data_IF_532687101320
#
_entry.id   IF_532687101320
#
_cell.length_a   1.000
_cell.length_b   1.000
_cell.length_c   1.000
_cell.angle_alpha   90.00
_cell.angle_beta   90.00
_cell.angle_gamma   90.00
#
_symmetry.space_group_name_H-M   'P 1'
#
loop_
_entity.id
_entity.type
_entity.pdbx_description
1 polymer ?
#
# COMPACT_ATOMS: atom_id res chain seq x y z
N UNK A 1 8.88 10.59 -8.99
CA UNK A 1 7.00 10.58 -9.38
C UNK A 1 6.42 10.03 -7.57
N UNK A 2 5.51 10.44 -7.36
CA UNK A 2 4.58 10.49 -6.21
C UNK A 2 3.61 9.09 -6.49
N UNK A 3 3.80 8.59 -7.38
CA UNK A 3 2.53 7.63 -8.25
C UNK A 3 2.92 5.98 -7.56
N UNK A 4 2.15 5.76 -7.36
CA UNK A 4 2.30 4.08 -6.71
C UNK A 4 1.48 3.73 -7.61
N UNK A 5 1.25 1.92 -8.01
CA UNK A 5 0.63 1.02 -8.24
C UNK A 5 -0.20 0.51 -6.99
N UNK A 6 -1.80 0.56 -7.50
CA UNK A 6 -2.21 0.04 -6.11
C UNK A 6 -3.58 -0.90 -6.56
N UNK A 7 -3.60 -2.12 -5.98
CA UNK A 7 -4.54 -3.09 -6.04
C UNK A 7 -5.09 -3.33 -4.99
N UNK A 8 -6.11 -4.03 -4.95
CA UNK A 8 -7.37 -3.94 -3.93
C UNK A 8 -7.96 -5.82 -4.55
N UNK A 9 -8.35 -6.41 -3.30
CA UNK A 9 -9.27 -7.14 -3.40
C UNK A 9 -10.50 -6.68 -2.64
N UNK A 10 -11.67 -7.20 -3.12
CA UNK A 10 -13.24 -7.06 -2.45
C UNK A 10 -13.99 -8.66 -3.10
N UNK A 11 -15.01 -8.64 -1.70
CA UNK A 11 -16.21 -9.25 -1.43
C UNK A 11 -17.37 -8.52 -2.02
N UNK A 12 -18.20 -8.84 -2.86
CA UNK A 12 -19.50 -8.44 -3.14
C UNK A 12 -19.89 -8.99 -4.23
N UNK A 13 -20.93 -7.89 -5.06
CA UNK A 13 -21.56 -7.96 -6.32
C UNK A 13 -21.39 -6.55 -7.32
N UNK A 14 -19.95 -6.05 -6.37
CA UNK A 14 -19.95 -4.69 -6.99
C UNK A 14 -19.64 -4.13 -8.32
N UNK A 15 -21.00 -3.20 -8.84
CA UNK A 15 -21.65 -2.85 -10.30
C UNK A 15 -20.85 -2.04 -10.71
N UNK A 16 -20.08 -1.32 -10.20
CA UNK A 16 -19.53 0.00 -10.87
C UNK A 16 -18.36 -0.09 -11.81
N UNK A 17 -17.77 0.94 -12.26
CA UNK A 17 -16.33 1.38 -12.57
C UNK A 17 -15.99 3.15 -11.70
N UNK A 18 -14.47 2.66 -12.02
CA UNK A 18 -13.37 4.33 -11.89
C UNK A 18 -12.99 4.62 -12.79
N UNK A 19 -13.10 5.45 -13.12
CA UNK A 19 -11.88 6.10 -13.24
C UNK A 19 -10.40 5.97 -13.44
N UNK A 20 -9.84 5.66 -14.57
CA UNK A 20 -8.15 5.32 -13.89
C UNK A 20 -7.79 3.88 -13.52
N UNK A 21 -8.85 3.11 -13.23
CA UNK A 21 -9.04 1.86 -12.39
C UNK A 21 -9.19 0.26 -13.50
N UNK A 22 -8.42 -0.40 -13.24
CA UNK A 22 -9.27 -1.61 -14.34
C UNK A 22 -10.09 -2.21 -12.98
N UNK A 23 -11.63 -2.71 -13.31
CA UNK A 23 -11.60 -3.82 -12.44
C UNK A 23 -11.57 -5.25 -12.81
N UNK A 24 -11.32 -6.19 -12.18
CA UNK A 24 -11.43 -7.58 -12.87
C UNK A 24 -12.09 -8.60 -12.03
N UNK A 25 -13.30 -8.93 -12.32
CA UNK A 25 -13.75 -10.26 -11.48
C UNK A 25 -13.62 -11.36 -11.71
N UNK A 26 -13.23 -12.52 -10.36
CA UNK A 26 -13.12 -13.78 -10.58
C UNK A 26 -14.25 -14.37 -11.06
N UNK A 27 -14.07 -15.43 -11.99
CA UNK A 27 -15.28 -15.87 -12.77
C UNK A 27 -15.35 -17.20 -12.35
N UNK A 28 -14.81 -17.68 -10.90
CA UNK A 28 -15.44 -19.03 -10.32
C UNK A 28 -15.78 -18.58 -9.08
N UNK A 29 -15.35 -17.09 -8.37
CA UNK A 29 -16.29 -16.84 -7.59
C UNK A 29 -16.80 -15.15 -8.03
N UNK A 30 -17.87 -15.21 -8.38
CA UNK A 30 -18.44 -13.91 -8.87
C UNK A 30 -18.68 -12.63 -7.77
N UNK A 31 -18.86 -13.10 -6.82
CA UNK A 31 -18.56 -12.03 -5.62
C UNK A 31 -17.47 -11.73 -5.22
N UNK A 32 -16.09 -11.90 -5.88
CA UNK A 32 -14.98 -11.48 -5.76
C UNK A 32 -14.29 -10.75 -6.73
N UNK A 33 -13.81 -9.82 -6.55
CA UNK A 33 -13.15 -9.00 -8.09
C UNK A 33 -12.02 -8.28 -7.11
N UNK A 34 -10.94 -7.80 -8.45
CA UNK A 34 -9.86 -6.98 -7.88
C UNK A 34 -9.98 -5.45 -8.26
N UNK A 35 -9.49 -4.69 -7.83
CA UNK A 35 -9.52 -3.05 -8.60
C UNK A 35 -8.08 -2.58 -8.94
N UNK A 36 -7.37 -2.71 -9.65
CA UNK A 36 -5.70 -1.89 -9.88
C UNK A 36 -5.75 -0.69 -10.45
N UNK A 37 -4.79 0.21 -10.54
CA UNK A 37 -4.09 1.21 -11.42
C UNK A 37 -3.09 2.02 -10.40
N UNK A 38 -2.60 3.44 -10.93
CA UNK A 38 -2.04 4.41 -10.21
C UNK A 38 -2.69 5.36 -9.70
N UNK A 39 -2.13 5.10 -8.79
CA UNK A 39 -2.55 6.57 -7.78
C UNK A 39 -1.49 7.23 -7.03
N UNK A 40 -1.78 8.28 -7.09
CA UNK A 40 -0.76 9.64 -6.59
C UNK A 40 -0.93 8.80 -4.59
N UNK A 41 0.06 8.58 -3.82
CA UNK A 41 0.39 8.49 -2.49
C UNK A 41 -0.64 9.30 -1.59
N UNK A 42 -0.96 10.84 -1.81
CA UNK A 42 -1.81 11.95 -1.21
C UNK A 42 -3.33 11.24 -1.45
N UNK A 43 -3.75 10.74 -2.26
CA UNK A 43 -5.16 10.38 -2.93
C UNK A 43 -5.58 8.80 -2.56
N UNK A 44 -4.67 7.94 -2.07
CA UNK A 44 -4.76 6.51 -1.65
C UNK A 44 -6.10 6.35 -1.33
N UNK A 45 -6.05 7.16 -0.08
CA UNK A 45 -7.10 7.08 0.84
C UNK A 45 -8.88 7.37 0.19
N UNK A 46 -8.67 8.42 -0.71
CA UNK A 46 -9.94 8.99 -1.72
C UNK A 46 -10.38 8.14 -2.26
N UNK A 47 -9.47 7.53 -3.19
CA UNK A 47 -9.20 6.48 -3.63
C UNK A 47 -10.43 5.17 -3.57
N UNK A 48 -9.81 4.67 -2.61
CA UNK A 48 -10.48 3.62 -1.75
C UNK A 48 -11.52 3.86 -1.02
N UNK A 49 -12.05 4.81 -0.61
CA UNK A 49 -13.39 5.56 -0.13
C UNK A 49 -13.87 5.89 -1.20
N UNK A 50 -13.78 5.97 -2.67
CA UNK A 50 -14.35 6.34 -4.10
C UNK A 50 -14.74 4.64 -4.46
N UNK A 51 -13.92 4.19 -4.21
CA UNK A 51 -13.84 2.56 -4.71
C UNK A 51 -15.20 1.95 -4.00
N UNK A 52 -14.93 1.94 -2.37
CA UNK A 52 -16.02 1.59 -1.91
C UNK A 52 -17.55 2.43 -1.94
N UNK A 53 -17.45 3.39 -2.35
CA UNK A 53 -18.68 4.12 -2.52
C UNK A 53 -19.40 3.68 -4.10
N UNK A 54 -18.73 3.82 -5.13
CA UNK A 54 -18.81 3.43 -6.57
C UNK A 54 -18.91 1.98 -6.62
N UNK A 55 -18.58 1.50 -6.64
CA UNK A 55 -18.85 -0.15 -6.75
C UNK A 55 -19.24 -0.60 -5.70
N UNK A 56 -19.47 -0.56 -4.20
CA UNK A 56 -19.73 -1.29 -3.19
C UNK A 56 -18.91 -2.56 -2.95
N UNK A 57 -19.11 -3.93 -1.84
CA UNK A 57 -18.35 -4.37 -1.22
C UNK A 57 -17.41 -4.15 -0.28
N UNK A 58 -17.05 -5.58 0.04
CA UNK A 58 -16.31 -5.42 1.58
C UNK A 58 -14.78 -5.45 0.84
N UNK A 59 -13.97 -4.30 1.60
CA UNK A 59 -12.33 -4.52 1.07
C UNK A 59 -11.70 -5.38 1.71
N UNK A 60 -11.18 -6.45 1.30
CA UNK A 60 -10.22 -7.37 1.67
C UNK A 60 -8.82 -7.32 2.21
N UNK A 61 -8.47 -7.01 1.22
CA UNK A 61 -7.12 -6.52 1.19
C UNK A 61 -6.43 -5.30 0.16
N UNK A 62 -5.75 -4.46 0.39
CA UNK A 62 -5.24 -3.49 -0.46
C UNK A 62 -3.49 -3.64 -0.52
N UNK A 63 -2.63 -3.74 -1.68
CA UNK A 63 -1.34 -3.90 -1.72
C UNK A 63 -0.92 -2.65 -2.16
N UNK A 64 -0.16 -1.85 -2.34
CA UNK A 64 0.65 -0.78 -2.78
C UNK A 64 2.10 -1.05 -3.59
N UNK A 65 2.07 -0.89 -4.33
CA UNK A 65 3.90 -0.76 -5.24
C UNK A 65 4.46 0.58 -5.29
N UNK A 66 5.81 0.44 -4.57
CA UNK A 66 6.20 2.14 -4.89
C UNK A 66 7.62 1.72 -6.03
N UNK A 67 8.07 1.84 -6.58
CA UNK A 67 9.84 1.94 -7.13
C UNK A 67 10.46 3.15 -6.48
N UNK A 68 11.98 2.57 -6.09
CA UNK A 68 12.37 3.55 -6.15
C UNK A 68 14.10 3.00 -6.31
N UNK A 69 14.82 4.27 -6.69
CA UNK A 69 16.09 4.11 -7.36
C UNK A 69 17.17 3.80 -5.85
N UNK A 70 16.88 3.66 -4.60
CA UNK A 70 17.70 4.22 -3.81
C UNK A 70 17.13 2.26 -3.01
N UNK A 71 18.03 1.68 -2.16
CA UNK A 71 17.56 0.65 -2.08
C UNK A 71 17.58 0.36 -0.07
N UNK A 72 18.16 1.40 0.75
CA UNK A 72 18.48 1.17 1.75
C UNK A 72 17.15 1.11 2.95
N UNK A 73 17.12 -0.55 3.30
CA UNK A 73 15.40 -0.29 4.19
C UNK A 73 16.08 0.91 5.23
N UNK A 74 14.69 1.47 5.80
CA UNK A 74 14.88 2.73 6.72
C UNK A 74 14.46 1.92 7.97
N UNK A 75 15.29 1.14 8.74
CA UNK A 75 15.10 0.53 9.49
C UNK A 75 14.29 1.00 10.97
N UNK A 76 15.10 2.48 11.01
CA UNK A 76 14.94 3.04 12.15
C UNK A 76 13.31 3.42 11.97
N UNK A 77 12.93 3.77 10.68
CA UNK A 77 11.56 4.80 10.79
C UNK A 77 10.48 3.38 10.92
N UNK A 78 10.65 2.06 10.56
CA UNK A 78 10.14 1.06 10.66
C UNK A 78 9.61 0.61 12.02
N UNK A 79 11.10 0.89 12.44
CA UNK A 79 10.98 0.68 14.07
C UNK A 79 10.09 1.55 14.53
N UNK A 80 10.02 2.76 14.32
CA UNK A 80 9.19 3.44 15.01
C UNK A 80 7.65 3.11 15.12
N UNK A 81 7.42 2.77 13.45
CA UNK A 81 6.27 2.32 13.19
C UNK A 81 5.83 1.32 13.79
N UNK A 82 6.95 0.65 14.74
CA UNK A 82 6.64 -0.88 15.09
C UNK A 82 6.46 -2.18 14.77
N UNK A 83 7.22 -1.91 13.31
CA UNK A 83 7.23 -2.92 12.38
C UNK A 83 8.78 -4.32 13.22
N UNK A 84 8.26 -5.46 12.75
CA UNK A 84 9.37 -6.04 13.16
C UNK A 84 9.93 -6.95 12.09
N UNK A 85 11.30 -6.51 11.71
CA UNK A 85 11.93 -7.64 11.36
C UNK A 85 11.84 -9.56 10.81
N UNK A 86 11.35 -9.94 10.00
CA UNK A 86 10.91 -11.06 10.39
C UNK A 86 11.81 -11.82 9.20
N UNK A 87 11.87 -11.43 8.23
CA UNK A 87 13.53 -11.75 7.17
C UNK A 87 14.32 -10.43 6.82
N UNK A 88 15.34 -10.50 6.11
CA UNK A 88 16.35 -10.04 5.66
C UNK A 88 15.00 -8.71 4.99
N UNK A 89 14.26 -9.08 3.82
CA UNK A 89 13.65 -8.12 3.14
C UNK A 89 12.23 -8.15 3.40
N UNK A 90 11.89 -9.07 4.84
CA UNK A 90 10.39 -8.84 4.84
C UNK A 90 10.02 -8.10 6.58
N UNK A 91 8.85 -7.41 6.64
CA UNK A 91 8.48 -6.62 8.06
C UNK A 91 7.16 -6.71 8.46
N UNK A 92 6.97 -6.77 9.11
CA UNK A 92 5.28 -7.14 9.76
C UNK A 92 4.90 -6.36 10.90
N UNK A 93 4.06 -5.66 11.22
CA UNK A 93 2.89 -4.99 12.08
C UNK A 93 1.70 -5.37 12.25
N UNK A 94 1.83 -6.08 12.81
CA UNK A 94 0.14 -6.68 13.75
C UNK A 94 -0.14 -6.05 14.69
N UNK A 95 -1.73 -5.73 14.69
CA UNK A 95 -2.40 -5.05 15.16
C UNK A 95 -3.46 -5.95 15.63
N UNK A 96 -4.10 -5.19 16.50
CA UNK A 96 -5.13 -6.25 16.96
C UNK A 96 -6.41 -6.95 15.87
N UNK A 97 -6.80 -5.85 15.00
CA UNK A 97 -7.37 -6.32 13.65
C UNK A 97 -6.87 -6.36 12.32
N UNK A 98 -5.60 -6.16 12.16
CA UNK A 98 -4.63 -6.24 11.08
C UNK A 98 -3.32 -6.36 11.19
N UNK A 99 -3.36 -6.82 9.92
CA UNK A 99 -1.64 -7.11 9.15
C UNK A 99 -1.05 -6.63 8.08
N UNK A 100 -0.20 -5.76 8.78
CA UNK A 100 0.65 -4.90 7.60
C UNK A 100 2.41 -5.79 7.06
N UNK A 101 2.25 -6.00 5.97
CA UNK A 101 3.13 -6.69 5.09
C UNK A 101 4.14 -5.49 4.73
N UNK A 102 4.98 -5.46 4.92
CA UNK A 102 6.01 -4.68 4.04
C UNK A 102 7.10 -5.83 3.49
N UNK A 103 7.21 -5.82 2.44
CA UNK A 103 8.41 -6.62 1.23
C UNK A 103 9.02 -5.13 0.08
N UNK A 104 10.81 -5.30 0.52
CA UNK A 104 11.38 -4.95 -0.52
C UNK A 104 11.88 -5.82 -1.82
N UNK A 105 11.50 -5.88 -2.58
CA UNK A 105 12.11 -6.65 -4.08
C UNK A 105 13.24 -6.25 -4.84
N UNK A 106 14.04 -6.78 -5.11
CA UNK A 106 14.86 -6.28 -6.38
C UNK A 106 14.56 -6.57 -7.67
N UNK A 107 14.46 -5.90 -8.38
CA UNK A 107 13.95 -6.02 -9.55
C UNK A 107 15.60 -5.12 -10.32
N UNK A 108 16.27 -5.73 -11.25
CA UNK A 108 17.47 -5.42 -11.80
C UNK A 108 17.95 -4.70 -11.23
N UNK A 109 17.50 -2.98 -11.80
CA UNK A 109 17.90 -1.54 -11.82
C UNK A 109 17.30 -0.81 -10.68
N UNK A 110 15.99 -1.61 -10.20
CA UNK A 110 15.08 -0.87 -9.79
C UNK A 110 14.84 -1.85 -8.10
N UNK A 111 14.36 -1.13 -7.09
CA UNK A 111 13.11 -1.38 -5.99
C UNK A 111 11.98 -1.58 -5.39
N UNK A 112 11.52 -2.22 -5.68
CA UNK A 112 9.74 -2.05 -5.05
C UNK A 112 9.76 -2.35 -3.72
N UNK A 113 9.05 -1.50 -3.46
CA UNK A 113 8.86 -1.84 -1.80
C UNK A 113 6.94 -2.46 -2.11
N UNK A 114 7.03 -2.85 -1.45
CA UNK A 114 5.18 -3.62 -1.52
C UNK A 114 5.12 -3.68 -0.33
N UNK A 115 3.81 -2.79 -0.09
CA UNK A 115 2.91 -2.48 1.02
C UNK A 115 1.42 -3.64 1.25
N UNK A 116 1.28 -4.36 1.52
CA UNK A 116 0.39 -5.13 1.57
C UNK A 116 -0.90 -5.15 3.20
N UNK A 117 -1.57 -4.81 3.03
CA UNK A 117 -2.92 -4.45 4.33
C UNK A 117 -3.70 -5.66 4.38
N UNK A 118 -3.71 -6.44 5.40
CA UNK A 118 -4.60 -7.67 5.12
C UNK A 118 -5.70 -7.92 6.67
N UNK A 119 -6.55 -7.90 7.16
CA UNK A 119 -7.84 -8.61 7.62
C UNK A 119 -8.41 -9.97 7.70
N UNK A 120 -8.80 -10.62 8.43
CA UNK A 120 -9.59 -11.53 8.70
C UNK A 120 -11.12 -10.99 8.78
N UNK A 121 -11.40 -9.49 9.28
CA UNK A 121 -12.68 -8.91 8.78
C UNK A 121 -12.91 -7.80 8.18
N UNK A 122 -13.33 -6.95 7.98
CA UNK A 122 -13.37 -6.22 7.04
C UNK A 122 -12.21 -4.58 7.00
N UNK A 123 -12.01 -4.18 6.06
CA UNK A 123 -10.80 -3.12 6.23
C UNK A 123 -11.89 -1.63 6.12
N UNK A 124 -12.04 -1.05 7.12
CA UNK A 124 -12.54 0.16 6.82
C UNK A 124 -11.41 1.00 5.67
N UNK A 125 -12.03 1.38 4.37
CA UNK A 125 -11.37 1.76 3.64
C UNK A 125 -10.71 2.91 3.70
N UNK A 126 -11.39 4.04 4.18
CA UNK A 126 -10.53 5.22 4.46
C UNK A 126 -9.37 4.98 5.83
N UNK A 127 -9.59 4.12 6.70
CA UNK A 127 -8.80 4.46 7.36
C UNK A 127 -7.42 3.32 7.01
N UNK A 128 -7.88 2.13 6.44
CA UNK A 128 -6.70 1.60 5.64
C UNK A 128 -5.54 2.42 4.52
N UNK A 129 -6.54 3.66 3.88
CA UNK A 129 -5.72 4.05 2.83
C UNK A 129 -4.87 5.38 3.99
N UNK A 130 -5.47 6.32 4.59
CA UNK A 130 -4.69 6.91 5.18
C UNK A 130 -3.10 6.41 5.92
N UNK A 131 -3.44 5.42 6.09
CA UNK A 131 -2.27 4.46 7.46
C UNK A 131 -1.57 4.18 5.94
N UNK A 132 -1.69 3.12 4.83
CA UNK A 132 -0.93 3.63 3.10
C UNK A 132 -0.33 4.60 3.22
N UNK A 133 -0.93 5.67 2.99
CA UNK A 133 -0.43 6.67 2.01
C UNK A 133 0.55 7.41 3.41
N UNK A 134 0.28 7.53 5.09
CA UNK A 134 1.53 7.50 5.90
C UNK A 134 2.45 6.95 5.46
N UNK A 135 2.71 5.89 5.45
CA UNK A 135 3.52 4.65 5.41
C UNK A 135 4.67 4.98 4.40
N UNK A 136 4.15 5.01 3.12
CA UNK A 136 4.29 4.88 2.01
C UNK A 136 5.27 6.61 1.52
N UNK A 137 4.86 7.75 2.36
CA UNK A 137 5.35 8.88 2.17
C UNK A 137 6.56 9.00 3.22
N UNK A 138 6.44 8.22 4.37
CA UNK A 138 7.91 8.02 4.97
C UNK A 138 9.10 7.33 4.48
N UNK A 139 8.35 6.14 3.87
CA UNK A 139 9.13 4.75 3.34
C UNK A 139 10.02 5.83 2.16
N UNK A 140 9.08 6.65 1.08
CA UNK A 140 9.54 7.30 0.15
C UNK A 140 10.24 8.54 0.59
N UNK A 141 10.16 9.44 1.61
CA UNK A 141 11.17 10.64 2.24
C UNK A 141 12.26 10.13 2.46
N UNK A 142 12.71 9.00 3.24
CA UNK A 142 13.94 8.20 3.69
C UNK A 142 14.43 7.91 2.80
N UNK A 143 14.12 7.35 1.70
CA UNK A 143 14.65 6.57 0.33
C UNK A 143 15.04 7.71 -0.72
N UNK A 144 14.32 8.84 -1.36
CA UNK A 144 14.83 9.22 -2.28
C UNK A 144 14.40 10.83 -1.57
N UNK A 145 13.95 11.33 -0.54
CA UNK A 145 14.17 12.80 0.05
C UNK A 145 15.64 12.95 0.52
N UNK A 146 16.04 12.57 1.92
CA UNK A 146 16.92 12.22 2.89
C UNK A 146 17.85 12.34 2.18
N UNK A 147 18.35 11.29 1.38
CA UNK A 147 19.49 11.34 0.41
C UNK A 147 20.22 12.34 -0.06
N UNK A 148 18.80 12.92 -1.07
CA UNK A 148 19.00 13.84 -2.07
C UNK A 148 19.76 15.29 -1.72
N UNK A 149 18.59 15.97 -0.63
CA UNK A 149 19.30 17.22 0.02
C UNK A 149 20.49 17.12 0.92
N UNK A 150 21.03 16.10 1.29
CA UNK A 150 21.76 15.18 2.47
C UNK A 150 21.86 16.13 3.93
N UNK A 151 20.65 16.64 4.46
CA UNK A 151 20.35 16.72 5.71
C UNK A 151 20.89 15.74 6.52
N UNK A 152 22.29 16.07 6.82
CA UNK A 152 22.86 15.43 8.25
C UNK A 152 21.79 16.00 9.37
N UNK A 153 20.98 15.46 9.72
CA UNK A 153 20.71 16.08 11.16
C UNK A 153 21.37 16.47 12.09
N UNK A 154 21.60 18.05 12.41
CA UNK A 154 22.39 18.72 13.29
C UNK A 154 21.61 18.90 14.47
N UNK A 155 21.70 18.41 15.41
CA UNK A 155 20.68 18.86 16.49
C UNK A 155 20.29 17.06 17.45
#
# INVERSE_FOLDING_TARGET
MNTIFLQTQWNGEGQGEIEGFYKRTNHSFPNKFSIGGEVEIPLIGTSLAKMEREIGGVLKSVECRLTTSRGRVPLSELKKLNFEQVAENHFILKTDNMIIELDRIEEQEEIIWKFSVFTDRYLFTAAAGQMLSRMISIVKYELDIKHTYGIRAVG
#
